data_IF_702616094415
#
_entry.id   IF_702616094415
#
_cell.length_a   1.000
_cell.length_b   1.000
_cell.length_c   1.000
_cell.angle_alpha   90.00
_cell.angle_beta   90.00
_cell.angle_gamma   90.00
#
_symmetry.space_group_name_H-M   'P 1'
#
loop_
_entity.id
_entity.type
_entity.pdbx_description
1 polymer ?
#
# COMPACT_ATOMS: atom_id res chain seq x y z
N UNK A 1 -79.97 -22.44 -13.06
CA UNK A 1 -80.82 -23.30 -13.48
C UNK A 1 -80.85 -22.73 -15.07
N UNK A 2 -81.18 -22.82 -16.31
CA UNK A 2 -80.46 -24.33 -17.10
C UNK A 2 -79.63 -24.59 -17.57
N UNK A 3 -79.20 -25.48 -18.37
CA UNK A 3 -79.04 -26.84 -19.30
C UNK A 3 -77.78 -26.95 -20.38
N UNK A 4 -77.61 -28.04 -19.64
CA UNK A 4 -77.92 -29.20 -20.35
C UNK A 4 -77.95 -29.69 -21.51
N UNK A 5 -76.91 -30.99 -22.29
CA UNK A 5 -77.06 -31.91 -22.87
C UNK A 5 -75.85 -31.69 -24.17
N UNK A 6 -75.68 -32.60 -24.82
CA UNK A 6 -75.13 -33.73 -25.00
C UNK A 6 -74.17 -34.34 -25.97
N UNK A 7 -73.40 -35.33 -25.89
CA UNK A 7 -73.02 -36.26 -27.04
C UNK A 7 -71.57 -36.81 -26.69
N UNK A 8 -71.11 -37.81 -26.41
CA UNK A 8 -70.94 -39.40 -26.61
C UNK A 8 -70.31 -39.20 -28.16
N UNK A 9 -68.96 -40.14 -28.19
CA UNK A 9 -69.14 -41.68 -27.31
C UNK A 9 -68.06 -42.20 -28.22
N UNK A 10 -67.79 -43.30 -27.11
CA UNK A 10 -66.64 -44.69 -27.67
C UNK A 10 -65.13 -43.55 -27.21
N UNK A 11 -64.31 -44.98 -26.43
CA UNK A 11 -64.33 -46.24 -26.16
C UNK A 11 -62.86 -46.67 -26.06
N UNK A 12 -62.83 -47.63 -24.88
CA UNK A 12 -61.34 -48.24 -24.74
C UNK A 12 -60.36 -48.11 -24.45
N UNK A 13 -59.82 -48.92 -23.71
CA UNK A 13 -58.15 -49.28 -23.64
C UNK A 13 -57.28 -48.56 -22.56
N UNK A 14 -57.75 -50.07 -21.32
CA UNK A 14 -56.46 -50.34 -20.43
C UNK A 14 -55.20 -49.43 -20.05
N UNK A 15 -55.51 -48.93 -18.74
CA UNK A 15 -54.87 -49.92 -17.55
C UNK A 15 -53.25 -49.27 -17.27
N UNK A 16 -52.86 -48.94 -15.86
CA UNK A 16 -51.34 -49.07 -15.26
C UNK A 16 -50.80 -48.07 -15.62
N UNK A 17 -50.62 -47.14 -14.56
CA UNK A 17 -49.67 -47.10 -13.21
C UNK A 17 -48.19 -46.69 -13.60
N UNK A 18 -47.97 -45.70 -12.71
CA UNK A 18 -46.99 -44.96 -12.44
C UNK A 18 -46.35 -43.64 -11.73
N UNK A 19 -46.30 -43.50 -11.16
CA UNK A 19 -45.48 -42.83 -10.11
C UNK A 19 -45.16 -41.24 -9.93
N UNK A 20 -45.33 -40.52 -9.57
CA UNK A 20 -44.62 -38.95 -8.77
C UNK A 20 -43.55 -38.95 -9.12
N UNK A 21 -42.43 -38.49 -9.93
CA UNK A 21 -41.04 -37.96 -9.83
C UNK A 21 -40.70 -36.54 -10.47
N UNK A 22 -39.63 -36.14 -9.40
CA UNK A 22 -39.23 -34.98 -8.97
C UNK A 22 -38.37 -34.41 -10.39
N UNK A 23 -38.67 -32.94 -10.32
CA UNK A 23 -37.33 -31.85 -10.70
C UNK A 23 -36.52 -32.44 -11.97
N UNK A 24 -35.71 -31.38 -12.94
CA UNK A 24 -34.30 -30.68 -13.38
C UNK A 24 -34.83 -29.61 -14.10
N UNK A 25 -34.31 -28.54 -14.12
CA UNK A 25 -33.82 -27.84 -15.05
C UNK A 25 -32.37 -28.02 -15.99
N UNK A 26 -32.55 -27.94 -17.05
CA UNK A 26 -31.66 -28.49 -18.14
C UNK A 26 -30.57 -27.32 -17.95
N UNK A 27 -29.57 -27.42 -17.85
CA UNK A 27 -28.38 -26.47 -18.30
C UNK A 27 -28.23 -26.90 -19.70
N UNK A 28 -28.15 -25.68 -20.45
CA UNK A 28 -27.57 -26.19 -22.01
C UNK A 28 -25.89 -26.36 -22.02
N UNK A 29 -25.86 -26.81 -22.76
CA UNK A 29 -24.02 -27.08 -23.50
C UNK A 29 -23.71 -25.62 -23.61
N UNK A 30 -24.32 -24.69 -24.39
CA UNK A 30 -23.73 -23.86 -24.36
C UNK A 30 -23.86 -22.70 -22.96
N UNK A 31 -24.68 -22.93 -22.08
CA UNK A 31 -24.08 -22.19 -20.73
C UNK A 31 -23.21 -22.59 -20.03
N UNK A 32 -22.50 -24.15 -20.47
CA UNK A 32 -21.46 -24.66 -19.95
C UNK A 32 -20.17 -24.26 -20.61
N UNK A 33 -20.14 -24.23 -21.91
CA UNK A 33 -18.84 -23.19 -22.48
C UNK A 33 -19.17 -21.89 -22.17
N UNK A 34 -19.71 -21.08 -22.01
CA UNK A 34 -19.74 -20.27 -21.41
C UNK A 34 -19.10 -19.68 -20.48
N UNK A 35 -19.28 -20.69 -19.51
CA UNK A 35 -18.68 -20.44 -18.05
C UNK A 35 -17.33 -20.95 -17.75
N UNK A 36 -17.47 -22.37 -18.52
CA UNK A 36 -15.76 -22.71 -18.73
C UNK A 36 -14.88 -21.77 -19.40
N UNK A 37 -15.40 -20.85 -20.76
CA UNK A 37 -14.76 -20.07 -21.27
C UNK A 37 -14.29 -18.80 -20.22
N UNK A 38 -15.49 -18.40 -19.63
CA UNK A 38 -15.18 -17.05 -18.47
C UNK A 38 -14.29 -17.41 -17.35
N UNK A 39 -14.10 -18.90 -16.84
CA UNK A 39 -13.42 -19.08 -15.67
C UNK A 39 -11.92 -19.31 -16.26
N UNK A 40 -11.85 -19.71 -17.79
CA UNK A 40 -10.12 -19.84 -17.76
C UNK A 40 -9.71 -18.50 -18.25
N UNK A 41 -10.89 -17.55 -18.88
CA UNK A 41 -9.98 -16.33 -18.87
C UNK A 41 -9.90 -15.38 -17.58
N UNK A 42 -10.82 -15.39 -16.93
CA UNK A 42 -10.28 -15.00 -15.35
C UNK A 42 -8.89 -15.76 -14.17
N UNK A 43 -8.82 -17.36 -14.47
CA UNK A 43 -7.60 -17.78 -14.12
C UNK A 43 -6.35 -17.00 -15.11
N UNK A 44 -6.72 -17.05 -16.07
CA UNK A 44 -5.57 -16.46 -16.79
C UNK A 44 -4.94 -14.86 -16.42
N UNK A 45 -5.97 -14.22 -16.16
CA UNK A 45 -6.01 -13.19 -16.30
C UNK A 45 -5.19 -12.82 -14.43
N UNK A 46 -5.80 -13.76 -13.68
CA UNK A 46 -5.42 -13.53 -12.51
C UNK A 46 -3.32 -14.15 -12.27
N UNK A 47 -3.48 -14.99 -12.92
CA UNK A 47 -2.23 -15.66 -13.18
C UNK A 47 -1.29 -14.31 -13.66
N UNK A 48 -1.40 -13.75 -14.70
CA UNK A 48 -0.77 -12.61 -15.16
C UNK A 48 -0.36 -11.21 -14.20
N UNK A 49 -1.93 -11.29 -13.35
CA UNK A 49 -1.51 -10.47 -12.06
C UNK A 49 -0.87 -11.14 -11.01
N UNK A 50 -1.14 -12.06 -10.42
CA UNK A 50 0.06 -12.60 -9.49
C UNK A 50 1.53 -12.57 -10.36
N UNK A 51 1.52 -13.15 -11.82
CA UNK A 51 2.96 -12.75 -12.05
C UNK A 51 3.42 -11.67 -12.26
N UNK A 52 2.83 -10.09 -12.48
CA UNK A 52 3.06 -8.92 -12.14
C UNK A 52 3.55 -8.61 -10.69
N UNK A 53 2.21 -8.99 -9.82
CA UNK A 53 2.67 -8.84 -8.37
C UNK A 53 4.25 -9.16 -8.62
N UNK A 54 4.67 -10.60 -8.64
CA UNK A 54 5.77 -11.47 -8.05
C UNK A 54 6.88 -10.80 -8.98
N UNK A 55 7.11 -9.88 -9.64
CA UNK A 55 7.98 -8.93 -10.60
C UNK A 55 7.92 -7.88 -9.66
N UNK A 56 6.87 -7.04 -9.62
CA UNK A 56 6.90 -6.31 -8.30
C UNK A 56 8.00 -6.13 -7.50
N UNK A 57 7.15 -7.24 -6.72
CA UNK A 57 7.73 -8.01 -5.49
C UNK A 57 9.57 -8.18 -5.33
N UNK A 58 9.43 -9.16 -6.51
CA UNK A 58 11.30 -9.46 -6.38
C UNK A 58 11.67 -8.39 -6.76
N UNK A 59 11.42 -6.93 -8.11
CA UNK A 59 12.50 -5.99 -7.78
C UNK A 59 12.57 -5.32 -6.48
N UNK A 60 11.82 -5.24 -5.95
CA UNK A 60 11.99 -4.59 -4.84
C UNK A 60 12.42 -4.66 -3.31
N UNK A 61 13.60 -5.77 -3.92
CA UNK A 61 14.43 -6.29 -3.17
C UNK A 61 16.16 -6.81 -3.27
N UNK A 62 16.10 -5.90 -4.92
CA UNK A 62 17.44 -6.15 -5.16
C UNK A 62 18.23 -4.52 -5.40
N UNK A 63 17.44 -3.69 -5.10
CA UNK A 63 17.71 -2.00 -5.48
C UNK A 63 18.74 -2.32 -4.32
N UNK A 64 19.09 -2.85 -3.71
CA UNK A 64 20.75 -2.21 -2.60
C UNK A 64 21.82 -1.54 -3.09
N UNK A 65 22.71 -0.77 -2.45
CA UNK A 65 23.92 -0.63 -2.96
C UNK A 65 25.02 -0.48 -1.58
N UNK A 66 25.92 -0.13 -1.91
CA UNK A 66 27.75 -0.61 -1.35
C UNK A 66 27.66 1.11 -0.65
N UNK A 67 26.54 2.10 -1.37
CA UNK A 67 26.78 3.62 -0.73
C UNK A 67 25.00 4.33 -0.70
N UNK A 68 24.69 5.20 -0.21
CA UNK A 68 23.42 5.64 -0.26
C UNK A 68 22.77 6.16 -1.65
N UNK A 69 24.13 6.69 -2.66
CA UNK A 69 24.04 7.13 -3.65
C UNK A 69 23.28 5.98 -4.41
N UNK A 70 24.30 4.79 -4.60
CA UNK A 70 24.33 3.80 -5.47
C UNK A 70 22.81 3.21 -5.26
N UNK A 71 22.18 2.83 -3.86
CA UNK A 71 20.95 2.47 -3.09
C UNK A 71 19.72 3.35 -4.16
N UNK A 72 19.88 4.67 -4.05
CA UNK A 72 18.83 5.61 -4.46
C UNK A 72 19.02 5.67 -6.24
N UNK A 73 19.99 5.35 -6.52
CA UNK A 73 20.32 5.37 -8.35
C UNK A 73 19.71 4.04 -8.84
N UNK A 74 19.78 2.46 -7.96
CA UNK A 74 19.13 1.79 -8.58
C UNK A 74 18.03 1.33 -8.18
N UNK A 75 17.21 2.30 -7.18
CA UNK A 75 16.00 2.55 -7.11
C UNK A 75 14.43 2.99 -8.21
N UNK A 76 15.61 4.23 -8.58
CA UNK A 76 15.40 4.47 -9.93
C UNK A 76 15.32 3.85 -11.29
N UNK A 77 16.24 3.70 -11.26
CA UNK A 77 16.80 2.06 -12.25
C UNK A 77 15.92 1.02 -12.36
N UNK A 78 15.15 1.01 -10.93
CA UNK A 78 14.60 0.03 -11.28
C UNK A 78 13.19 0.04 -11.23
N UNK A 79 12.69 1.45 -11.30
CA UNK A 79 11.21 2.53 -11.91
C UNK A 79 10.57 2.49 -10.57
N UNK A 80 10.83 2.12 -9.33
CA UNK A 80 10.53 2.40 -8.37
C UNK A 80 10.26 3.76 -7.88
N UNK A 81 11.24 4.48 -7.64
CA UNK A 81 11.42 6.08 -8.03
C UNK A 81 10.88 6.31 -9.30
N UNK A 82 10.07 7.62 -9.45
CA UNK A 82 9.50 7.86 -10.74
C UNK A 82 9.72 9.47 -10.79
N UNK A 83 10.20 10.00 -9.95
CA UNK A 83 10.00 11.48 -10.08
C UNK A 83 10.88 12.30 -9.86
N UNK A 84 11.63 13.57 -10.27
CA UNK A 84 12.75 13.75 -10.09
C UNK A 84 12.79 14.38 -8.60
N UNK A 85 11.69 15.26 -8.04
CA UNK A 85 11.77 15.63 -7.07
C UNK A 85 11.65 14.45 -5.45
N UNK A 86 11.25 13.60 -6.28
CA UNK A 86 11.47 11.97 -5.05
C UNK A 86 13.12 11.69 -4.89
N UNK A 87 13.18 11.76 -6.36
CA UNK A 87 14.93 10.86 -6.47
C UNK A 87 15.68 12.24 -5.93
N UNK A 88 15.54 13.21 -5.88
CA UNK A 88 16.51 14.13 -4.91
C UNK A 88 16.11 14.16 -3.10
N UNK A 89 15.30 14.02 -2.81
CA UNK A 89 14.74 14.05 -1.37
C UNK A 89 15.35 12.49 -1.03
N UNK A 90 15.04 11.87 -1.41
CA UNK A 90 15.73 10.32 -1.12
C UNK A 90 17.07 10.39 -0.91
N UNK A 91 17.85 10.80 -2.15
CA UNK A 91 19.40 10.99 -2.21
C UNK A 91 20.05 12.18 -1.14
N UNK A 92 19.34 12.94 -1.11
CA UNK A 92 19.50 14.09 0.50
C UNK A 92 19.62 13.46 1.82
N UNK A 93 18.94 12.46 1.61
CA UNK A 93 18.35 11.88 2.91
C UNK A 93 19.32 10.40 2.98
N UNK A 94 20.06 10.37 4.10
CA UNK A 94 21.34 9.57 3.91
C UNK A 94 20.87 8.59 5.03
N UNK A 95 20.64 7.21 4.36
CA UNK A 95 20.02 6.48 5.33
C UNK A 95 21.10 5.73 6.45
N UNK A 96 22.06 6.04 6.01
CA UNK A 96 23.07 5.97 7.60
C UNK A 96 22.88 6.76 8.92
N UNK A 97 22.68 7.72 8.66
CA UNK A 97 21.80 8.94 9.81
C UNK A 97 21.02 7.80 10.76
N UNK A 98 20.08 7.35 9.89
CA UNK A 98 18.63 6.44 10.35
C UNK A 98 18.77 4.96 10.85
N UNK A 99 19.52 4.07 10.19
CA UNK A 99 19.50 2.83 10.20
C UNK A 99 21.39 2.52 10.69
N UNK A 100 21.53 1.98 11.73
CA UNK A 100 22.84 1.63 12.63
C UNK A 100 23.67 0.40 11.55
N UNK A 101 22.71 -0.54 11.15
CA UNK A 101 23.17 -1.74 10.64
C UNK A 101 22.48 -1.71 9.16
N UNK A 102 23.29 -2.38 8.13
CA UNK A 102 23.24 -2.95 6.59
C UNK A 102 22.04 -1.35 6.49
N UNK A 103 22.86 -0.33 6.30
CA UNK A 103 21.41 1.21 5.85
C UNK A 103 21.46 1.31 4.58
N UNK A 104 22.53 0.51 3.53
CA UNK A 104 22.25 0.34 2.12
C UNK A 104 21.26 -0.75 1.45
N UNK A 105 20.86 -1.54 2.46
CA UNK A 105 19.93 -2.42 1.31
C UNK A 105 18.70 -2.69 1.66
N UNK A 106 17.92 -2.83 0.45
CA UNK A 106 16.99 -2.78 0.23
C UNK A 106 15.81 -3.77 1.31
N UNK A 107 15.80 -3.10 2.27
CA UNK A 107 14.96 -4.18 2.80
C UNK A 107 15.15 -3.73 4.92
N UNK A 108 14.28 -4.09 5.39
CA UNK A 108 13.75 -3.60 6.90
C UNK A 108 15.07 -3.62 7.65
N UNK A 109 15.16 -2.79 8.17
CA UNK A 109 16.62 -3.09 9.60
C UNK A 109 16.22 -2.57 10.73
N UNK A 110 16.21 -3.35 11.86
CA UNK A 110 15.98 -2.91 13.60
C UNK A 110 16.56 -2.24 13.85
N UNK A 111 15.52 -0.85 14.07
CA UNK A 111 16.28 -0.20 15.37
C UNK A 111 15.75 0.36 16.99
N UNK A 112 15.75 -1.08 17.27
CA UNK A 112 15.57 -1.63 18.91
C UNK A 112 13.97 -1.73 19.13
N UNK A 113 13.29 -1.76 19.94
CA UNK A 113 11.75 -1.84 20.53
C UNK A 113 11.03 -2.84 19.79
N UNK A 114 11.34 -3.77 19.11
CA UNK A 114 10.92 -4.38 18.40
C UNK A 114 9.91 -3.36 16.86
N UNK A 115 10.83 -2.85 17.05
CA UNK A 115 10.70 -1.31 16.07
C UNK A 115 11.85 -1.61 14.75
N UNK A 116 11.35 -1.64 12.97
CA UNK A 116 12.42 -1.55 12.03
C UNK A 116 12.16 -0.03 11.49
N UNK A 117 13.03 0.65 11.15
CA UNK A 117 13.10 1.46 10.21
C UNK A 117 12.80 0.34 8.63
N UNK A 118 11.66 0.92 7.73
CA UNK A 118 10.77 0.26 6.60
C UNK A 118 11.73 0.23 5.00
N UNK A 119 11.61 -0.57 4.90
CA UNK A 119 12.80 -0.80 3.14
C UNK A 119 12.81 0.48 2.74
N UNK A 120 14.05 0.99 1.92
CA UNK A 120 14.49 2.11 0.75
C UNK A 120 12.94 2.00 0.36
N UNK A 121 12.57 1.04 -0.86
CA UNK A 121 11.41 1.12 -1.79
C UNK A 121 9.97 1.20 -1.48
N UNK A 122 9.44 1.16 0.48
CA UNK A 122 8.39 1.47 0.95
C UNK A 122 8.69 3.21 1.10
N UNK A 123 9.59 3.33 1.36
CA UNK A 123 9.75 5.40 1.31
C UNK A 123 9.40 6.03 0.64
N UNK A 124 9.77 5.59 -1.29
CA UNK A 124 10.07 6.01 -2.15
C UNK A 124 8.46 5.57 -2.45
N UNK A 125 7.53 4.59 -2.64
CA UNK A 125 5.93 4.48 -2.31
C UNK A 125 5.61 5.30 -1.91
N UNK A 126 5.62 5.63 -0.53
CA UNK A 126 5.10 6.93 0.19
C UNK A 126 5.09 8.00 -0.44
N UNK A 127 6.42 8.38 -0.78
CA UNK A 127 6.23 9.60 -1.05
C UNK A 127 5.95 9.85 -2.95
N UNK A 128 6.07 9.15 -3.21
CA UNK A 128 5.61 9.24 -4.86
C UNK A 128 3.76 9.10 -4.48
N UNK A 129 2.95 8.44 -3.78
CA UNK A 129 1.79 8.13 -3.39
C UNK A 129 1.48 9.50 -2.90
N UNK A 130 2.21 10.28 -2.26
CA UNK A 130 2.30 11.60 -1.66
C UNK A 130 2.40 12.72 -2.17
N UNK A 131 2.83 12.87 -3.55
CA UNK A 131 3.46 13.54 -4.33
C UNK A 131 3.03 14.72 -4.75
N UNK A 132 1.68 15.08 -4.90
CA UNK A 132 1.06 15.90 -4.92
C UNK A 132 0.56 17.09 -4.31
N UNK A 133 0.40 16.09 -2.64
CA UNK A 133 0.31 17.16 -1.52
C UNK A 133 1.49 17.30 -0.88
N UNK A 134 2.66 16.68 -1.02
CA UNK A 134 3.88 17.38 -0.20
C UNK A 134 4.56 18.33 -1.10
N UNK A 135 3.55 19.14 -1.39
CA UNK A 135 3.95 20.33 -2.09
C UNK A 135 4.47 21.43 -1.03
N UNK A 136 5.08 22.65 -1.77
CA UNK A 136 5.48 23.72 -0.95
C UNK A 136 5.06 24.53 -0.25
N UNK A 137 5.43 24.42 1.22
CA UNK A 137 3.98 25.22 2.00
C UNK A 137 3.21 23.97 2.67
N UNK A 138 3.02 23.01 2.47
CA UNK A 138 2.22 21.94 3.08
C UNK A 138 2.53 21.26 4.42
N UNK A 139 1.44 20.95 5.14
CA UNK A 139 2.05 20.38 6.39
C UNK A 139 1.48 18.52 6.68
N UNK A 140 2.68 18.13 6.61
CA UNK A 140 2.02 16.67 6.99
C UNK A 140 2.31 16.05 8.64
N UNK A 141 1.63 15.30 8.56
CA UNK A 141 1.85 13.96 10.25
C UNK A 141 2.27 12.81 9.80
N UNK A 142 3.47 12.33 10.22
CA UNK A 142 3.94 11.28 9.76
C UNK A 142 3.68 10.01 11.54
N UNK A 143 2.82 8.91 10.92
CA UNK A 143 2.18 8.63 12.20
C UNK A 143 3.12 7.33 12.35
N UNK A 144 3.34 6.57 13.72
CA UNK A 144 4.85 5.68 13.62
C UNK A 144 6.07 6.18 12.89
N UNK A 145 6.50 7.35 12.95
CA UNK A 145 7.88 7.78 12.76
C UNK A 145 9.07 7.25 13.02
N UNK A 146 9.36 6.36 13.73
CA UNK A 146 10.22 5.01 14.25
C UNK A 146 11.58 5.88 14.22
N UNK A 147 12.47 5.67 12.82
CA UNK A 147 13.78 6.08 12.81
C UNK A 147 13.66 7.85 12.55
N UNK A 148 12.75 8.57 12.08
CA UNK A 148 12.72 9.83 11.85
C UNK A 148 12.88 10.38 10.59
N UNK A 149 12.93 9.19 9.66
CA UNK A 149 13.52 8.90 8.22
C UNK A 149 12.50 9.66 7.10
N UNK A 150 11.59 9.24 7.63
CA UNK A 150 10.12 9.27 6.31
C UNK A 150 9.84 10.82 6.55
N UNK A 151 9.77 11.28 7.86
CA UNK A 151 9.55 12.35 8.28
C UNK A 151 10.67 13.69 7.90
N UNK A 152 11.94 13.56 7.98
CA UNK A 152 12.77 14.31 7.20
C UNK A 152 12.24 14.30 5.52
N UNK A 153 12.38 13.22 5.27
CA UNK A 153 12.03 13.09 3.45
C UNK A 153 10.91 14.13 3.16
N UNK A 154 9.57 13.95 4.08
CA UNK A 154 8.27 14.79 3.91
C UNK A 154 8.78 16.33 3.91
N UNK A 155 9.64 16.88 5.04
CA UNK A 155 10.19 17.93 5.30
C UNK A 155 10.99 18.76 4.12
N UNK A 156 11.52 17.56 3.17
CA UNK A 156 12.45 18.05 2.46
C UNK A 156 11.24 18.11 1.06
N UNK A 157 10.24 17.40 1.07
CA UNK A 157 9.50 17.61 0.01
C UNK A 157 8.43 18.88 0.20
N UNK A 158 8.09 19.39 1.37
CA UNK A 158 7.35 20.11 1.82
C UNK A 158 8.17 21.75 1.36
N UNK A 159 9.21 21.42 1.57
CA UNK A 159 10.70 22.73 1.35
C UNK A 159 10.83 22.95 2.84
N UNK A 160 11.22 24.63 2.59
CA UNK A 160 11.16 26.07 3.28
C UNK A 160 10.07 26.37 4.19
N UNK A 161 8.68 26.29 3.90
CA UNK A 161 7.77 26.80 4.05
C UNK A 161 6.72 25.69 4.85
N UNK A 162 7.31 24.75 4.09
CA UNK A 162 6.50 23.70 5.05
C UNK A 162 7.24 23.37 6.37
N UNK A 163 6.29 22.07 7.04
CA UNK A 163 6.41 21.69 8.17
C UNK A 163 5.81 20.54 8.37
N UNK A 164 6.37 19.20 9.17
CA UNK A 164 6.41 18.13 9.39
C UNK A 164 6.02 17.72 10.89
N UNK A 165 5.21 16.99 10.90
CA UNK A 165 5.10 16.51 12.65
C UNK A 165 5.55 14.89 12.39
N UNK A 166 6.29 14.57 13.02
CA UNK A 166 6.07 13.36 13.35
C UNK A 166 5.76 12.68 14.91
N UNK A 167 5.31 11.94 14.64
CA UNK A 167 4.72 10.98 16.12
C UNK A 167 5.07 9.55 15.83
N UNK A 168 5.55 9.19 17.16
CA UNK A 168 6.03 8.01 17.78
C UNK A 168 5.32 7.67 19.34
N UNK A 169 5.14 6.28 19.72
CA UNK A 169 4.15 6.28 20.83
C UNK A 169 5.41 5.53 22.08
N UNK A 170 6.60 5.15 21.21
CA UNK A 170 7.99 4.72 21.74
C UNK A 170 8.58 5.90 22.24
N UNK A 171 8.82 6.77 23.53
CA UNK A 171 9.56 7.51 23.81
C UNK A 171 11.33 7.24 23.19
N UNK A 172 11.83 6.35 23.15
CA UNK A 172 13.46 6.20 23.23
C UNK A 172 13.22 6.27 21.63
N UNK A 173 12.37 6.04 20.86
CA UNK A 173 12.20 5.77 19.20
C UNK A 173 12.52 7.79 19.08
N UNK A 174 11.71 8.46 19.91
CA UNK A 174 11.07 9.83 19.60
C UNK A 174 12.95 10.30 20.04
N UNK A 175 13.52 9.77 21.03
CA UNK A 175 14.71 10.50 21.29
C UNK A 175 15.91 10.20 20.24
N UNK A 176 15.82 8.88 20.01
CA UNK A 176 16.30 8.41 18.80
C UNK A 176 16.50 9.19 17.23
N UNK A 177 15.33 9.35 16.95
CA UNK A 177 15.17 10.25 15.28
C UNK A 177 15.15 11.37 15.65
N UNK A 178 15.02 12.39 16.93
CA UNK A 178 15.49 13.67 16.97
C UNK A 178 17.04 13.61 17.14
N UNK A 179 17.84 12.95 17.71
CA UNK A 179 19.37 12.67 17.19
C UNK A 179 19.82 12.43 15.59
N UNK A 180 19.19 11.50 15.03
CA UNK A 180 19.40 10.79 13.72
C UNK A 180 18.72 12.18 12.83
N UNK A 181 17.52 12.82 12.60
CA UNK A 181 17.69 14.07 12.17
C UNK A 181 18.74 15.39 12.06
N UNK A 182 19.32 15.19 13.89
CA UNK A 182 20.20 16.14 14.34
C UNK A 182 21.67 15.60 13.27
N UNK A 183 21.89 14.96 13.38
CA UNK A 183 23.45 14.43 12.56
C UNK A 183 22.77 14.90 10.93
N UNK A 184 22.02 14.47 10.37
CA UNK A 184 21.44 14.72 8.84
C UNK A 184 21.52 15.89 8.61
N UNK A 185 20.83 16.90 9.29
CA UNK A 185 20.84 18.23 9.31
C UNK A 185 20.04 18.69 10.16
N UNK A 186 20.46 19.74 11.17
CA UNK A 186 20.14 19.85 12.55
C UNK A 186 19.07 21.16 12.60
N UNK A 187 19.30 22.15 10.89
CA UNK A 187 18.16 23.11 10.44
C UNK A 187 16.85 22.66 10.29
N UNK A 188 16.45 21.34 9.89
CA UNK A 188 15.19 20.61 10.03
C UNK A 188 14.61 20.94 11.49
N UNK A 189 15.31 20.52 12.57
CA UNK A 189 14.97 21.13 13.83
C UNK A 189 14.90 22.51 14.33
N UNK A 190 15.91 22.80 13.96
CA UNK A 190 16.05 24.65 14.52
C UNK A 190 15.11 25.60 13.59
N UNK A 191 14.85 25.24 12.32
CA UNK A 191 13.75 26.08 11.90
C UNK A 191 12.25 25.60 12.63
N UNK A 192 11.86 24.87 13.02
CA UNK A 192 10.84 24.18 13.70
C UNK A 192 9.97 23.60 12.24
N UNK A 193 10.69 23.09 10.98
CA UNK A 193 10.32 22.42 10.06
C UNK A 193 9.96 20.87 10.40
N UNK A 194 10.83 20.21 11.04
CA UNK A 194 10.26 19.49 11.84
C UNK A 194 9.83 19.60 13.26
N UNK A 195 9.18 18.46 14.03
CA UNK A 195 8.94 18.37 14.95
C UNK A 195 8.60 17.39 15.01
N UNK A 196 9.45 16.43 16.29
CA UNK A 196 9.02 14.90 16.59
C UNK A 196 8.40 14.70 18.02
N UNK A 197 7.77 14.39 18.19
CA UNK A 197 6.75 14.14 19.51
C UNK A 197 5.96 12.49 19.60
N UNK A 198 5.83 12.37 21.23
CA UNK A 198 5.45 11.07 21.64
C UNK A 198 4.18 11.40 21.29
N UNK A 199 3.35 10.47 21.23
CA UNK A 199 2.45 10.69 21.18
C UNK A 199 1.06 10.99 22.00
N UNK A 200 1.21 10.77 23.77
CA UNK A 200 0.67 10.96 25.27
C UNK A 200 0.68 12.60 24.81
N UNK A 201 2.32 13.05 24.77
CA UNK A 201 2.09 15.11 25.03
C UNK A 201 1.11 15.51 23.21
N UNK A 202 0.62 14.52 22.16
CA UNK A 202 0.72 15.54 21.69
C UNK A 202 -1.00 15.33 21.51
N UNK A 203 -1.66 16.81 21.59
CA UNK A 203 -2.60 17.33 21.51
C UNK A 203 -3.37 17.31 19.84
N UNK A 204 -4.01 16.67 18.92
CA UNK A 204 -4.54 17.01 17.99
C UNK A 204 -4.51 17.91 17.12
N UNK A 205 -4.21 18.53 16.19
CA UNK A 205 -4.47 19.75 15.84
C UNK A 205 -5.93 20.05 15.17
N UNK A 206 -6.51 21.40 15.23
CA UNK A 206 -7.93 21.67 14.72
C UNK A 206 -8.02 21.82 13.17
N UNK A 207 -7.33 21.57 12.61
CA UNK A 207 -6.99 22.15 11.09
C UNK A 207 -6.47 20.60 10.57
N UNK A 208 -6.94 20.68 9.19
CA UNK A 208 -6.54 19.48 8.48
C UNK A 208 -5.05 18.85 8.54
N UNK A 209 -4.49 17.76 8.57
CA UNK A 209 -3.39 17.30 8.48
C UNK A 209 -3.36 16.04 7.68
N UNK A 210 -2.63 15.77 6.87
CA UNK A 210 -2.46 14.60 5.95
C UNK A 210 -2.00 13.93 6.65
N UNK A 211 -2.28 12.77 7.08
CA UNK A 211 -2.14 11.43 8.46
C UNK A 211 -1.56 10.08 7.18
N UNK A 212 -0.10 9.59 7.67
CA UNK A 212 -0.03 8.43 6.90
C UNK A 212 0.40 7.57 8.27
N UNK A 213 0.06 6.52 7.91
CA UNK A 213 0.60 5.07 9.01
C UNK A 213 1.06 4.42 8.48
N UNK A 214 2.47 4.14 8.89
CA UNK A 214 3.32 3.15 8.02
C UNK A 214 3.31 1.60 9.27
#
# INVERSE_FOLDING_TARGET
>A
MPGARSGGSGGDGSNSGGYSGDASGAVTVWEVVSLLGKLLGTVAALKVVLYLLRVCLAMAWKSGGASHSELIHNLRKNGIIKTDKVFEVMLATDRSHYAKCNPYMDSPQSIGFQATISAPHMHAYALELLFDQLHEGAKALDVGSGSGILTACFARMVGCSGKVIGIDHIKELVDDSINNVRKDDPTLLSSGRVQLWEMEEWAMPKKPLMMLFM
#
